data_IF_207186450797
#
_entry.id   IF_207186450797
#
_cell.length_a   1.000
_cell.length_b   1.000
_cell.length_c   1.000
_cell.angle_alpha   90.00
_cell.angle_beta   90.00
_cell.angle_gamma   90.00
#
_symmetry.space_group_name_H-M   'P 1'
#
loop_
_entity.id
_entity.type
_entity.pdbx_description
1 polymer ?
#
# COMPACT_ATOMS: atom_id res chain seq x y z
N UNK A 1 5.18 0.63 23.52
CA UNK A 1 4.21 0.08 22.20
C UNK A 1 5.54 -0.70 21.04
N UNK A 2 5.06 -1.70 20.81
CA UNK A 2 6.01 -2.62 19.93
C UNK A 2 6.07 -1.56 18.31
N UNK A 3 7.31 -0.97 18.38
CA UNK A 3 7.92 -0.21 16.68
C UNK A 3 7.68 -0.75 15.67
N UNK A 4 7.08 -2.30 15.64
CA UNK A 4 6.88 -3.48 14.62
C UNK A 4 5.46 -3.18 14.39
N UNK A 5 4.99 -3.05 15.53
CA UNK A 5 3.23 -2.37 15.83
C UNK A 5 2.95 -1.75 14.52
N UNK A 6 3.86 -0.55 14.84
CA UNK A 6 3.74 0.61 13.55
C UNK A 6 4.23 0.65 12.73
N UNK A 7 4.76 -0.32 12.01
CA UNK A 7 5.04 -0.64 11.24
C UNK A 7 3.61 -1.24 10.27
N UNK A 8 3.29 -2.73 10.97
CA UNK A 8 1.87 -3.17 10.24
C UNK A 8 0.67 -2.25 10.38
N UNK A 9 1.20 -1.80 11.13
CA UNK A 9 0.05 -0.14 11.86
C UNK A 9 -0.09 0.79 10.40
N UNK A 10 1.79 0.99 10.36
CA UNK A 10 1.53 1.99 8.83
C UNK A 10 1.14 1.43 7.93
N UNK A 11 1.31 0.53 7.67
CA UNK A 11 0.86 -0.62 6.42
C UNK A 11 -0.67 0.10 6.44
N UNK A 12 -1.17 -0.67 7.79
CA UNK A 12 -2.78 -0.71 7.93
C UNK A 12 -2.74 1.04 8.16
N UNK A 13 -2.86 2.25 8.45
CA UNK A 13 -2.42 3.28 8.99
C UNK A 13 -2.21 4.03 7.46
N UNK A 14 -1.76 3.72 6.71
CA UNK A 14 -1.32 4.92 5.58
C UNK A 14 -2.39 4.55 4.68
N UNK A 15 -3.09 3.44 4.90
CA UNK A 15 -5.05 2.98 4.65
C UNK A 15 -5.76 3.85 5.31
N UNK A 16 -5.67 4.00 6.82
CA UNK A 16 -6.63 4.69 7.42
C UNK A 16 -6.61 5.84 7.59
N UNK A 17 -5.51 6.88 7.91
CA UNK A 17 -5.66 8.15 8.56
C UNK A 17 -6.23 9.08 7.14
N UNK A 18 -6.76 9.95 7.82
CA UNK A 18 -7.67 10.33 7.57
C UNK A 18 -7.01 12.15 7.87
N UNK A 19 -7.54 13.11 6.79
CA UNK A 19 -7.70 14.53 7.47
C UNK A 19 -6.55 15.40 6.47
N UNK A 20 -7.10 15.99 5.35
CA UNK A 20 -7.02 17.83 5.50
C UNK A 20 -7.93 18.28 4.69
N UNK A 21 -8.78 19.35 4.67
CA UNK A 21 -9.80 20.13 3.74
C UNK A 21 -8.60 20.90 3.03
N UNK A 22 -8.66 20.70 1.72
CA UNK A 22 -9.26 22.02 0.97
C UNK A 22 -9.36 22.04 -0.91
N UNK A 23 -10.19 22.63 -0.80
CA UNK A 23 -11.31 22.70 -2.80
C UNK A 23 -10.24 22.92 -4.12
N UNK A 24 -10.49 22.07 -4.75
CA UNK A 24 -9.79 21.96 -6.31
C UNK A 24 -10.73 21.37 -7.35
N UNK A 25 -10.18 21.95 -8.55
CA UNK A 25 -10.96 21.60 -10.11
C UNK A 25 -9.58 21.33 -11.02
N UNK A 26 -10.00 19.89 -11.84
CA UNK A 26 -9.94 19.47 -13.80
C UNK A 26 -8.40 19.27 -14.36
N UNK A 27 -8.22 17.72 -14.05
CA UNK A 27 -7.59 16.97 -15.24
C UNK A 27 -7.95 15.86 -15.71
N UNK A 28 -7.35 15.73 -17.30
CA UNK A 28 -8.11 14.28 -17.75
C UNK A 28 -7.69 13.01 -16.90
N UNK A 29 -8.18 12.02 -16.98
CA UNK A 29 -7.80 10.74 -16.45
C UNK A 29 -7.05 10.34 -17.32
N UNK A 30 -5.38 9.87 -16.97
CA UNK A 30 -4.80 9.19 -17.93
C UNK A 30 -4.95 7.79 -18.46
N UNK A 31 -4.80 7.26 -19.26
CA UNK A 31 -5.36 5.70 -19.62
C UNK A 31 -4.32 4.96 -19.62
N UNK A 32 -3.91 4.63 -18.49
CA UNK A 32 -2.65 3.13 -17.65
C UNK A 32 -3.12 2.53 -18.17
N UNK A 33 -2.54 2.08 -19.26
CA UNK A 33 -2.36 0.24 -19.92
C UNK A 33 -1.44 -0.44 -18.45
N UNK A 34 -2.41 -1.45 -17.92
CA UNK A 34 -1.84 -2.76 -17.07
C UNK A 34 -0.77 -3.05 -17.67
N UNK A 35 0.36 -3.07 -17.59
CA UNK A 35 1.75 -3.99 -18.14
C UNK A 35 1.75 -4.57 -16.86
N UNK A 36 0.63 -5.97 -17.65
CA UNK A 36 0.57 -7.00 -16.91
C UNK A 36 1.65 -8.53 -17.44
N UNK A 37 1.96 -8.63 -16.23
CA UNK A 37 2.45 -10.21 -15.96
C UNK A 37 0.87 -10.76 -16.23
N UNK A 38 0.90 -11.92 -16.78
CA UNK A 38 -0.38 -12.87 -17.05
C UNK A 38 -0.98 -12.53 -15.92
N UNK A 39 -2.58 -11.46 -15.34
CA UNK A 39 -3.12 -11.70 -14.95
C UNK A 39 -4.75 -12.04 -15.95
N UNK A 40 -5.57 -13.48 -15.28
CA UNK A 40 -6.06 -13.96 -15.55
C UNK A 40 -7.78 -13.09 -16.11
N UNK A 41 -8.57 -13.18 -16.99
CA UNK A 41 -10.09 -12.16 -17.37
C UNK A 41 -10.80 -12.18 -16.44
N UNK A 42 -11.02 -13.28 -15.50
CA UNK A 42 -11.59 -13.33 -14.38
C UNK A 42 -11.25 -12.03 -13.13
N UNK A 43 -9.81 -12.18 -12.96
CA UNK A 43 -8.96 -10.77 -11.86
C UNK A 43 -9.31 -9.37 -12.38
N UNK A 44 -9.18 -9.35 -13.83
CA UNK A 44 -9.57 -8.25 -14.54
C UNK A 44 -10.61 -8.02 -14.63
N UNK A 45 -11.86 -8.76 -14.40
CA UNK A 45 -13.20 -8.38 -13.82
C UNK A 45 -13.40 -8.01 -12.68
N UNK A 46 -12.95 -8.63 -11.71
CA UNK A 46 -12.84 -8.36 -10.33
C UNK A 46 -12.17 -6.82 -9.85
N UNK A 47 -10.73 -6.42 -10.27
CA UNK A 47 -10.44 -4.79 -10.86
C UNK A 47 -11.26 -3.83 -10.93
N UNK A 48 -12.37 -4.34 -12.53
CA UNK A 48 -13.17 -2.99 -12.87
C UNK A 48 -14.24 -3.31 -11.76
N UNK A 49 -14.80 -4.32 -11.36
CA UNK A 49 -15.92 -4.24 -10.49
C UNK A 49 -15.11 -2.93 -9.29
N UNK A 50 -14.55 -3.59 -8.52
CA UNK A 50 -13.68 -2.61 -7.39
C UNK A 50 -13.51 -1.02 -7.50
N UNK A 51 -12.95 -0.85 -8.56
CA UNK A 51 -12.99 0.35 -9.94
C UNK A 51 -14.12 0.81 -9.54
N UNK A 52 -15.45 0.07 -9.78
CA UNK A 52 -16.72 0.73 -9.88
C UNK A 52 -17.26 0.62 -8.16
N UNK A 53 -16.71 0.33 -7.02
CA UNK A 53 -17.46 0.72 -6.04
C UNK A 53 -17.58 -0.91 -5.65
N UNK A 54 -17.89 -1.86 -6.49
CA UNK A 54 -18.14 -3.05 -5.32
C UNK A 54 -17.48 -3.48 -4.52
N UNK A 55 -17.79 -3.58 -3.50
CA UNK A 55 -17.06 -3.85 -1.94
C UNK A 55 -16.64 -5.54 -1.91
N UNK A 56 -17.87 -6.10 -2.64
CA UNK A 56 -17.37 -7.48 -2.40
C UNK A 56 -16.21 -7.93 -3.31
N UNK A 57 -15.90 -7.32 -4.30
CA UNK A 57 -14.36 -7.32 -5.47
C UNK A 57 -13.60 -7.13 -4.71
N UNK A 58 -13.22 -6.32 -3.79
CA UNK A 58 -11.54 -6.08 -3.10
C UNK A 58 -11.81 -7.66 -2.07
N UNK A 59 -12.40 -8.10 -1.23
CA UNK A 59 -12.88 -9.34 -1.03
C UNK A 59 -12.17 -10.14 -1.47
N UNK A 60 -12.62 -10.64 -2.76
CA UNK A 60 -12.67 -11.74 -3.75
C UNK A 60 -10.76 -11.38 -4.69
N UNK A 61 -10.51 -10.09 -4.72
CA UNK A 61 -9.31 -9.76 -4.72
C UNK A 61 -8.17 -10.10 -3.54
N UNK A 62 -8.57 -10.29 -2.52
CA UNK A 62 -7.62 -10.23 -1.85
C UNK A 62 -7.70 -11.62 -1.58
N UNK A 63 -8.63 -12.66 -1.58
CA UNK A 63 -8.60 -14.25 -2.02
C UNK A 63 -7.71 -14.37 -3.23
N UNK A 64 -7.46 -13.36 -4.35
CA UNK A 64 -7.14 -14.04 -5.35
C UNK A 64 -5.57 -13.51 -5.15
N UNK A 65 -5.26 -12.65 -4.42
CA UNK A 65 -3.70 -12.66 -4.33
C UNK A 65 -2.87 -13.54 -2.85
N UNK A 66 -4.12 -14.02 -2.05
CA UNK A 66 -3.70 -14.78 -0.80
C UNK A 66 -3.05 -16.41 -1.66
N UNK A 67 -3.72 -16.37 -2.72
CA UNK A 67 -3.67 -18.22 -3.51
C UNK A 67 -3.39 -18.10 -4.46
N UNK A 68 -2.53 -16.69 -5.11
CA UNK A 68 -2.32 -16.56 -6.43
C UNK A 68 -2.88 -17.00 -7.57
N UNK A 69 -4.59 -17.09 -7.24
CA UNK A 69 -5.38 -17.30 -8.52
C UNK A 69 -5.18 -16.73 -9.08
N UNK A 70 -4.94 -16.58 -10.34
CA UNK A 70 -4.74 -15.43 -11.47
C UNK A 70 -4.13 -14.41 -11.76
N UNK A 71 -3.42 -14.35 -10.18
CA UNK A 71 -2.48 -13.27 -10.22
C UNK A 71 -0.85 -13.37 -9.76
N UNK A 72 -0.18 -13.07 -9.51
CA UNK A 72 1.04 -13.85 -8.77
C UNK A 72 0.52 -13.15 -7.44
N UNK A 73 1.23 -14.39 -6.56
CA UNK A 73 0.68 -14.65 -5.13
C UNK A 73 0.99 -13.19 -4.54
N UNK A 74 0.75 -12.58 -3.40
CA UNK A 74 1.25 -11.27 -2.82
C UNK A 74 0.40 -11.15 -1.63
N UNK A 75 1.26 -11.15 -0.36
CA UNK A 75 0.85 -11.19 0.99
C UNK A 75 0.46 -9.91 0.84
N UNK A 76 0.92 -8.46 0.36
CA UNK A 76 1.08 -7.05 0.59
C UNK A 76 -0.10 -6.81 -0.23
N UNK A 77 -0.32 -6.79 -1.50
CA UNK A 77 -1.53 -6.82 -2.33
C UNK A 77 -2.61 -7.62 -1.62
N UNK A 78 -2.64 -8.54 -0.67
CA UNK A 78 -3.80 -9.22 -0.39
C UNK A 78 -4.66 -8.17 0.72
N UNK A 79 -3.24 -8.07 1.57
CA UNK A 79 -3.44 -7.03 2.79
C UNK A 79 -3.96 -5.60 2.30
N UNK A 80 -3.65 -4.78 1.76
CA UNK A 80 -3.97 -3.97 1.40
C UNK A 80 -5.34 -4.00 0.68
N UNK A 81 -5.97 -4.69 -0.10
CA UNK A 81 -7.04 -5.58 -0.64
C UNK A 81 -8.24 -5.11 -0.01
N UNK A 82 -7.88 -6.36 1.12
CA UNK A 82 -8.70 -6.80 2.74
C UNK A 82 -8.92 -5.06 3.28
N UNK A 83 -8.00 -4.55 3.41
CA UNK A 83 -7.48 -3.14 4.17
C UNK A 83 -8.95 -2.10 4.04
N UNK A 84 -8.90 -2.24 1.85
CA UNK A 84 -10.08 -1.19 1.30
C UNK A 84 -11.35 -1.86 1.61
N UNK A 85 -11.36 -3.23 1.76
CA UNK A 85 -12.65 -3.65 1.91
C UNK A 85 -13.31 -3.50 3.73
N UNK A 86 -12.39 -3.49 4.58
CA UNK A 86 -12.74 -3.08 6.09
C UNK A 86 -13.33 -1.77 6.38
N UNK A 87 -12.45 -0.57 5.50
CA UNK A 87 -13.04 0.29 5.78
C UNK A 87 -14.32 0.89 4.81
N UNK A 88 -14.53 -0.18 3.88
CA UNK A 88 -16.41 0.26 3.27
C UNK A 88 -17.39 -0.47 4.23
N UNK A 89 -16.72 -1.82 4.92
CA UNK A 89 -17.73 -2.32 5.63
C UNK A 89 -17.63 -1.94 7.25
N UNK A 90 -16.78 -1.26 7.58
CA UNK A 90 -16.86 -1.24 9.23
C UNK A 90 -16.12 -2.07 9.67
N UNK A 91 -15.59 -3.34 8.82
CA UNK A 91 -14.61 -4.49 9.65
C UNK A 91 -13.29 -4.07 9.76
N UNK A 92 -12.63 -5.10 10.87
CA UNK A 92 -11.68 -4.80 11.44
C UNK A 92 -10.75 -5.25 10.67
N UNK A 93 -9.31 -4.65 10.41
CA UNK A 93 -8.15 -5.41 10.07
C UNK A 93 -7.42 -6.95 10.76
N UNK A 94 -7.53 -6.99 11.93
CA UNK A 94 -7.35 -8.23 12.30
C UNK A 94 -8.20 -9.27 11.58
N UNK A 95 -9.00 -9.05 11.00
CA UNK A 95 -9.72 -10.63 10.57
C UNK A 95 -9.14 -11.05 9.41
N UNK A 96 -8.16 -9.88 8.55
CA UNK A 96 -7.11 -10.83 7.87
C UNK A 96 -6.26 -11.86 7.91
N UNK A 97 -6.02 -11.83 9.40
CA UNK A 97 -5.00 -13.00 10.12
C UNK A 97 -5.77 -14.47 10.29
N UNK A 98 -7.20 -14.27 10.21
CA UNK A 98 -8.11 -14.98 10.00
C UNK A 98 -7.90 -16.19 9.20
N UNK A 99 -8.13 -15.07 7.75
CA UNK A 99 -8.05 -15.51 6.62
C UNK A 99 -6.35 -16.55 5.96
N UNK A 100 -5.32 -16.06 6.78
CA UNK A 100 -4.31 -16.57 6.62
C UNK A 100 -4.36 -17.79 7.57
N UNK A 101 -3.75 -18.99 6.82
CA UNK A 101 -3.41 -20.43 7.36
C UNK A 101 -2.20 -20.39 8.52
N UNK A 102 -2.46 -21.49 9.00
CA UNK A 102 -1.31 -21.67 9.93
C UNK A 102 -0.16 -21.78 9.70
N UNK A 103 0.93 -21.39 10.26
CA UNK A 103 2.77 -21.48 9.60
C UNK A 103 2.97 -20.54 8.36
N UNK A 104 1.66 -20.23 8.05
CA UNK A 104 1.56 -18.91 6.60
C UNK A 104 2.55 -17.84 7.48
N UNK A 105 3.48 -17.66 6.18
CA UNK A 105 4.92 -16.46 6.85
C UNK A 105 4.47 -15.18 7.41
N UNK A 106 3.06 -14.57 6.60
CA UNK A 106 3.01 -13.34 6.79
C UNK A 106 2.29 -13.91 8.15
N UNK A 107 1.46 -14.57 8.64
CA UNK A 107 0.49 -15.08 9.84
C UNK A 107 2.10 -14.85 11.03
N UNK A 108 3.31 -15.56 10.89
CA UNK A 108 3.91 -15.97 11.72
C UNK A 108 4.80 -14.80 12.14
N UNK A 109 4.67 -13.88 10.95
CA UNK A 109 5.26 -12.40 11.07
C UNK A 109 4.46 -11.58 12.08
N UNK A 110 3.46 -11.42 11.73
CA UNK A 110 2.05 -11.13 12.86
C UNK A 110 2.36 -11.36 14.33
N UNK A 111 2.44 -12.58 14.65
CA UNK A 111 2.59 -13.21 15.79
C UNK A 111 3.55 -13.28 16.43
N UNK A 112 4.69 -13.05 15.46
CA UNK A 112 6.34 -12.77 16.61
C UNK A 112 6.17 -11.30 16.67
N UNK A 113 5.29 -10.33 16.01
CA UNK A 113 5.19 -8.97 16.23
C UNK A 113 4.13 -8.23 17.57
N UNK A 114 3.15 -9.01 17.14
CA UNK A 114 1.83 -8.26 17.70
C UNK A 114 1.90 -9.40 18.94
N UNK A 115 1.64 -10.26 19.27
CA UNK A 115 1.29 -11.10 19.65
C UNK A 115 2.31 -11.27 21.39
N UNK A 116 1.82 -11.50 22.90
CA UNK A 116 2.62 -11.24 23.84
C UNK A 116 2.67 -13.04 23.83
N UNK A 117 4.16 -12.70 23.41
CA UNK A 117 4.80 -14.48 23.14
C UNK A 117 6.05 -14.39 24.08
N UNK A 118 6.13 -15.77 24.88
CA UNK A 118 7.47 -15.59 25.46
C UNK A 118 8.87 -15.62 24.20
N UNK A 119 10.04 -15.65 24.78
CA UNK A 119 11.01 -15.35 24.36
C UNK A 119 11.32 -17.09 23.11
N UNK A 120 10.63 -18.12 23.82
CA UNK A 120 10.96 -19.45 23.63
C UNK A 120 10.07 -19.64 22.37
N UNK A 121 8.71 -19.14 22.27
CA UNK A 121 7.72 -18.80 21.22
C UNK A 121 8.34 -17.72 20.57
N UNK A 122 8.72 -16.88 20.43
CA UNK A 122 9.36 -16.29 19.21
C UNK A 122 10.46 -17.02 18.54
N UNK A 123 11.25 -17.83 19.36
CA UNK A 123 12.60 -18.39 18.44
C UNK A 123 12.20 -19.43 18.12
N UNK A 124 10.88 -20.21 17.97
CA UNK A 124 10.34 -21.16 17.44
C UNK A 124 9.93 -20.44 16.34
N UNK A 125 9.09 -19.58 16.50
CA UNK A 125 8.12 -18.83 14.93
C UNK A 125 9.28 -18.34 14.24
N UNK A 126 10.45 -17.65 14.38
CA UNK A 126 11.45 -17.54 14.05
C UNK A 126 11.91 -18.61 13.01
N UNK A 127 12.33 -19.76 14.05
CA UNK A 127 13.11 -20.85 13.13
C UNK A 127 12.06 -21.54 12.31
N UNK A 128 11.00 -21.38 12.18
CA UNK A 128 10.17 -21.89 11.59
C UNK A 128 9.69 -20.69 10.13
N UNK A 129 9.58 -19.46 10.16
CA UNK A 129 10.15 -18.63 9.23
C UNK A 129 11.02 -18.56 8.60
N UNK A 130 12.50 -18.67 9.27
CA UNK A 130 13.90 -19.61 8.25
C UNK A 130 13.58 -20.73 7.64
N UNK A 131 12.69 -21.35 7.88
CA UNK A 131 12.68 -22.26 6.79
C UNK A 131 11.48 -22.57 6.08
N UNK A 132 10.31 -21.44 6.44
CA UNK A 132 9.17 -21.75 5.32
C UNK A 132 9.48 -20.26 4.26
N UNK A 133 10.36 -19.09 5.24
CA UNK A 133 10.51 -18.09 4.23
C UNK A 133 11.47 -17.00 4.25
N UNK A 134 12.58 -17.44 3.69
CA UNK A 134 14.04 -16.88 4.11
C UNK A 134 14.44 -15.68 4.21
N UNK A 135 13.73 -14.92 3.11
CA UNK A 135 13.80 -13.87 2.98
C UNK A 135 13.19 -12.53 4.21
N UNK A 136 12.09 -13.61 4.32
CA UNK A 136 10.98 -12.58 5.39
C UNK A 136 11.44 -12.94 6.84
N UNK A 137 12.24 -14.01 7.07
CA UNK A 137 12.99 -13.81 8.35
C UNK A 137 13.93 -12.79 8.40
N UNK A 138 15.24 -12.81 7.35
CA UNK A 138 15.79 -11.35 6.80
C UNK A 138 15.47 -10.25 7.20
N UNK A 139 14.34 -9.74 6.77
CA UNK A 139 13.82 -8.75 6.76
C UNK A 139 13.03 -8.54 8.50
N UNK A 140 12.63 -9.65 9.17
CA UNK A 140 12.45 -9.05 10.66
C UNK A 140 13.63 -9.26 11.42
N UNK A 141 14.59 -9.41 11.21
CA UNK A 141 15.74 -9.49 11.97
C UNK A 141 16.15 -8.43 11.55
N UNK A 142 16.08 -7.67 10.13
CA UNK A 142 16.81 -6.32 9.65
C UNK A 142 15.52 -5.35 10.40
N UNK A 143 14.44 -5.79 10.87
CA UNK A 143 13.25 -4.74 11.32
C UNK A 143 13.80 -3.97 12.81
N UNK A 144 14.20 -4.87 13.46
CA UNK A 144 14.89 -4.70 14.88
C UNK A 144 16.05 -3.42 14.72
N UNK A 145 16.90 -3.34 13.93
CA UNK A 145 17.89 -2.25 13.58
C UNK A 145 17.54 -0.97 13.22
N UNK A 146 16.30 -1.22 12.18
CA UNK A 146 16.05 0.50 11.78
C UNK A 146 15.88 1.12 12.58
N UNK A 147 15.19 0.75 13.57
CA UNK A 147 14.86 2.09 14.69
C UNK A 147 15.93 2.00 15.64
N UNK A 148 17.27 1.76 15.19
CA UNK A 148 18.63 2.00 16.16
C UNK A 148 19.18 2.67 15.62
N UNK A 149 19.50 4.24 15.90
CA UNK A 149 20.74 5.36 15.33
C UNK A 149 21.65 4.93 14.54
N UNK A 150 22.54 3.81 15.46
CA UNK A 150 23.66 3.01 15.29
C UNK A 150 24.01 1.85 14.30
N UNK A 151 22.60 1.22 14.36
CA UNK A 151 22.97 0.06 13.31
C UNK A 151 21.58 0.37 12.15
N UNK A 152 21.36 1.11 11.95
CA UNK A 152 20.05 1.41 11.14
C UNK A 152 21.37 1.62 9.35
N UNK A 153 22.12 1.97 9.18
CA UNK A 153 23.21 1.36 8.10
C UNK A 153 23.17 0.28 7.71
N UNK A 154 23.41 -0.69 8.74
CA UNK A 154 23.50 -2.12 8.68
C UNK A 154 22.77 -2.71 8.04
N UNK A 155 21.00 -2.08 8.86
CA UNK A 155 19.63 -3.05 8.48
C UNK A 155 19.35 -2.71 7.07
N UNK A 156 19.91 -1.39 6.34
CA UNK A 156 19.74 -1.41 5.08
C UNK A 156 20.16 -2.19 4.13
N UNK A 157 21.59 -2.65 4.37
CA UNK A 157 21.98 -3.46 3.39
C UNK A 157 21.06 -4.98 3.29
N UNK A 158 21.10 -5.18 4.98
CA UNK A 158 20.25 -6.69 4.73
C UNK A 158 18.69 -6.47 4.83
N UNK A 159 18.27 -5.46 4.60
CA UNK A 159 16.45 -5.22 4.03
C UNK A 159 17.10 -4.95 1.97
N UNK A 160 17.80 -4.65 1.26
CA UNK A 160 17.88 -4.44 0.42
C UNK A 160 18.62 -6.17 -0.33
N UNK A 161 18.91 -6.78 0.34
CA UNK A 161 19.23 -8.12 -0.05
C UNK A 161 18.01 -9.53 0.63
N UNK A 162 17.42 -9.24 1.25
CA UNK A 162 15.65 -9.65 1.75
C UNK A 162 15.04 -9.29 0.32
N UNK A 163 15.26 -7.93 0.11
CA UNK A 163 14.13 -7.87 -0.98
C UNK A 163 14.36 -8.51 -2.53
N UNK A 164 15.84 -8.26 -2.48
CA UNK A 164 16.57 -8.62 -3.97
C UNK A 164 15.99 -10.64 -3.85
N UNK A 165 16.40 -10.99 -2.33
CA UNK A 165 15.45 -12.36 -2.60
C UNK A 165 13.51 -12.60 -2.66
N UNK A 166 13.21 -11.61 -2.83
CA UNK A 166 11.44 -11.69 -2.35
C UNK A 166 10.53 -11.08 -1.93
N UNK A 167 11.66 -10.68 -0.41
CA UNK A 167 10.71 -10.40 0.88
C UNK A 167 9.75 -9.00 0.24
N UNK A 168 8.50 -9.19 0.78
CA UNK A 168 7.41 -8.54 0.30
C UNK A 168 7.99 -6.92 1.65
N UNK A 169 8.16 -7.45 3.10
CA UNK A 169 8.57 -6.89 4.35
C UNK A 169 9.32 -6.35 3.97
N UNK A 170 10.77 -6.55 3.26
CA UNK A 170 11.39 -5.60 3.79
C UNK A 170 11.14 -4.80 1.97
N UNK A 171 10.29 -4.35 1.47
CA UNK A 171 10.14 -3.69 0.85
C UNK A 171 9.74 -2.41 1.33
N UNK A 172 8.67 -3.11 2.09
CA UNK A 172 7.89 -1.80 3.67
C UNK A 172 8.90 -1.45 4.53
N UNK A 173 10.46 -2.12 5.00
CA UNK A 173 11.12 -1.76 5.64
C UNK A 173 11.69 -0.52 5.14
N UNK A 174 12.10 -0.88 3.60
CA UNK A 174 13.01 -0.09 2.92
C UNK A 174 12.40 1.91 3.28
N UNK A 175 10.67 1.81 3.28
CA UNK A 175 10.11 3.06 2.95
C UNK A 175 10.25 3.53 4.57
N UNK A 176 10.12 2.95 5.30
CA UNK A 176 10.28 3.18 6.69
C UNK A 176 11.75 3.52 7.00
N UNK A 177 12.69 3.06 6.65
CA UNK A 177 14.15 3.39 7.19
C UNK A 177 14.57 4.59 6.22
N UNK A 178 13.66 4.69 5.04
CA UNK A 178 14.17 6.43 4.79
C UNK A 178 13.09 7.65 5.30
N UNK A 179 12.19 7.35 5.65
CA UNK A 179 11.06 8.09 6.66
C UNK A 179 11.86 8.68 7.80
N UNK A 180 12.58 7.23 8.47
CA UNK A 180 13.00 7.09 10.13
C UNK A 180 14.76 8.11 9.48
N UNK A 181 15.17 8.12 8.76
CA UNK A 181 16.74 8.50 8.20
C UNK A 181 15.98 10.15 7.75
N UNK A 182 14.66 10.45 7.32
CA UNK A 182 14.75 11.62 6.95
C UNK A 182 15.16 11.88 5.39
N UNK A 183 15.42 10.82 4.87
CA UNK A 183 15.93 10.86 3.64
C UNK A 183 15.03 11.07 2.21
N UNK A 184 14.54 12.25 2.13
CA UNK A 184 13.13 12.38 1.10
C UNK A 184 13.86 11.56 -0.44
N UNK A 185 14.68 11.71 -0.43
CA UNK A 185 15.21 11.55 -1.95
C UNK A 185 15.54 10.13 -2.20
N UNK A 186 16.05 9.04 -1.41
CA UNK A 186 16.05 7.61 -1.11
C UNK A 186 14.64 7.43 -0.98
N UNK A 187 13.65 7.74 -0.08
CA UNK A 187 12.32 7.51 0.28
C UNK A 187 11.41 7.23 -1.41
N UNK A 188 11.91 8.58 -2.06
CA UNK A 188 11.07 8.73 -3.62
C UNK A 188 11.43 7.79 -4.72
N UNK A 189 12.62 7.17 -4.29
CA UNK A 189 13.70 6.36 -5.87
C UNK A 189 13.06 5.03 -5.18
N UNK A 190 12.99 4.87 -3.33
CA UNK A 190 12.33 4.10 -2.76
C UNK A 190 10.98 3.64 -4.06
N UNK A 191 10.08 4.39 -3.02
CA UNK A 191 8.87 4.28 -3.66
C UNK A 191 8.17 4.45 -5.32
N UNK A 192 9.50 4.92 -6.07
CA UNK A 192 9.43 4.91 -7.54
C UNK A 192 9.36 3.36 -7.85
N UNK A 193 10.50 3.06 -7.24
CA UNK A 193 10.58 1.01 -7.72
C UNK A 193 9.92 -0.02 -7.26
N UNK A 194 9.27 0.49 -6.25
CA UNK A 194 8.75 -0.57 -5.66
C UNK A 194 7.15 -0.69 -6.04
N UNK A 195 6.29 0.43 -6.33
CA UNK A 195 5.33 1.00 -6.87
C UNK A 195 4.97 0.05 -7.99
N UNK A 196 6.27 -0.08 -9.03
CA UNK A 196 6.06 -1.02 -9.87
C UNK A 196 5.69 -2.79 -9.62
N UNK A 197 6.30 -3.20 -8.08
CA UNK A 197 5.66 -4.42 -8.37
C UNK A 197 4.49 -4.50 -7.13
N UNK A 198 4.41 -3.17 -6.65
CA UNK A 198 3.05 -3.42 -5.54
C UNK A 198 2.48 -1.74 -5.50
N UNK A 199 1.23 -1.77 -7.01
CA UNK A 199 0.66 -0.89 -7.32
C UNK A 199 0.33 0.37 -5.90
N UNK A 200 -0.08 -0.55 -4.47
CA UNK A 200 -0.82 0.20 -3.43
C UNK A 200 0.52 1.22 -2.91
N UNK A 201 1.71 1.56 -3.68
CA UNK A 201 2.58 2.55 -3.25
C UNK A 201 2.86 3.75 -4.01
N UNK A 202 2.36 3.57 -5.09
CA UNK A 202 1.65 4.66 -5.92
C UNK A 202 1.26 5.45 -5.61
N UNK A 203 0.01 5.34 -3.87
CA UNK A 203 -0.75 5.80 -3.03
C UNK A 203 0.38 7.09 -2.27
N UNK A 204 1.31 6.17 -1.83
CA UNK A 204 2.28 6.48 -0.98
C UNK A 204 3.00 8.25 -1.81
N UNK A 205 3.32 7.52 -3.09
CA UNK A 205 4.39 8.46 -4.08
C UNK A 205 3.30 9.61 -4.29
N UNK A 206 2.02 9.68 -4.71
CA UNK A 206 1.19 10.49 -5.06
C UNK A 206 1.23 11.41 -3.51
N UNK A 207 0.85 10.84 -3.08
CA UNK A 207 0.93 11.93 -1.32
C UNK A 207 2.09 12.36 -1.09
N UNK A 208 3.55 11.90 -1.32
CA UNK A 208 4.62 12.57 -1.16
C UNK A 208 5.12 13.61 -2.58
N UNK A 209 4.24 13.72 -3.63
CA UNK A 209 4.07 14.70 -4.44
C UNK A 209 3.17 15.30 -4.20
N UNK A 210 2.13 15.16 -3.01
CA UNK A 210 1.18 16.65 -3.01
C UNK A 210 2.34 17.27 -1.82
N UNK A 211 2.70 16.98 -0.91
CA UNK A 211 3.78 17.22 0.02
C UNK A 211 4.35 18.01 -0.32
N UNK A 212 5.60 18.16 -1.51
CA UNK A 212 6.10 18.65 -2.59
C UNK A 212 5.64 20.15 -2.83
N UNK A 213 4.99 19.92 -4.02
CA UNK A 213 3.85 20.70 -4.42
C UNK A 213 3.48 22.33 -2.95
N UNK A 214 2.69 21.01 -2.01
CA UNK A 214 2.99 22.44 -0.87
C UNK A 214 4.40 22.99 -0.21
N UNK A 215 5.42 22.51 -0.54
CA UNK A 215 6.92 23.01 -0.68
C UNK A 215 7.30 24.14 -1.88
N UNK A 216 6.74 23.99 -2.59
CA UNK A 216 7.28 24.55 -3.52
C UNK A 216 6.30 25.61 -4.72
N UNK A 217 5.27 24.93 -4.64
CA UNK A 217 3.96 25.68 -5.53
C UNK A 217 3.85 25.05 -6.78
N UNK A 218 5.08 24.33 -7.00
CA UNK A 218 5.12 23.40 -8.79
C UNK A 218 4.06 22.57 -9.07
N UNK A 219 3.00 23.16 -9.88
CA UNK A 219 1.97 22.30 -10.31
C UNK A 219 2.03 21.09 -10.77
N UNK A 220 3.52 20.64 -11.47
CA UNK A 220 4.08 19.56 -12.07
C UNK A 220 3.88 18.25 -11.28
N UNK A 221 4.66 18.50 -9.76
CA UNK A 221 4.35 17.52 -8.75
C UNK A 221 2.38 17.27 -8.43
N UNK A 222 1.09 17.96 -9.09
CA UNK A 222 0.31 18.03 -8.49
C UNK A 222 -0.29 16.96 -9.89
N UNK A 223 0.24 17.08 -11.24
CA UNK A 223 0.04 16.20 -12.14
C UNK A 223 0.47 14.72 -11.83
N UNK A 224 2.16 14.50 -11.21
CA UNK A 224 2.76 13.56 -10.57
C UNK A 224 1.43 12.74 -9.49
N UNK A 225 1.11 13.29 -9.03
CA UNK A 225 0.50 12.92 -7.83
C UNK A 225 -0.90 12.18 -7.94
N UNK A 226 -1.42 12.84 -8.84
CA UNK A 226 -2.49 11.81 -9.91
C UNK A 226 -2.44 11.16 -10.75
N UNK A 227 -1.45 10.90 -11.58
CA UNK A 227 -1.09 9.89 -12.27
C UNK A 227 -0.68 8.60 -11.54
N UNK A 228 -0.18 9.26 -10.00
CA UNK A 228 0.08 7.52 -9.42
C UNK A 228 -1.05 7.61 -8.62
N UNK A 229 -2.20 8.25 -8.03
CA UNK A 229 -3.49 7.77 -7.70
C UNK A 229 -4.07 6.81 -9.25
N UNK A 230 -3.98 7.34 -10.38
CA UNK A 230 -4.49 6.52 -11.42
C UNK A 230 -3.70 4.98 -11.38
N UNK A 231 -2.64 5.29 -11.29
CA UNK A 231 -1.75 3.91 -11.22
C UNK A 231 -2.27 3.35 -10.10
N UNK A 232 -2.56 3.35 -9.26
CA UNK A 232 -2.83 2.89 -8.07
C UNK A 232 -4.51 1.90 -8.35
N UNK A 233 -5.16 2.99 -9.01
CA UNK A 233 -6.57 2.98 -9.50
C UNK A 233 -7.01 1.88 -10.20
N UNK A 234 -5.72 1.49 -11.42
CA UNK A 234 -5.79 0.79 -12.62
C UNK A 234 -5.60 -0.88 -11.67
N UNK A 235 -5.28 -1.21 -10.44
CA UNK A 235 -5.23 -2.12 -9.60
C UNK A 235 -6.62 -2.19 -8.85
N UNK A 236 -7.47 -1.66 -9.03
CA UNK A 236 -8.63 -1.35 -8.26
C UNK A 236 -8.04 -0.83 -6.67
N UNK A 237 -7.07 -0.99 -6.28
CA UNK A 237 -6.37 -0.05 -4.83
C UNK A 237 -6.82 1.56 -4.70
N UNK A 238 -7.55 2.11 -5.22
CA UNK A 238 -7.95 3.06 -4.92
C UNK A 238 -9.61 3.51 -3.66
N UNK A 239 -8.52 4.03 -2.35
CA UNK A 239 -9.17 3.64 -1.13
C UNK A 239 -9.99 4.91 -1.00
N UNK A 240 -10.94 5.27 -0.40
CA UNK A 240 -11.95 6.21 -0.20
C UNK A 240 -11.11 7.73 0.11
N UNK A 241 -9.79 7.32 0.94
CA UNK A 241 -9.10 8.69 1.42
C UNK A 241 -8.21 9.17 -0.25
N UNK A 242 -7.89 8.76 -0.64
CA UNK A 242 -7.43 8.84 -2.40
C UNK A 242 -8.25 9.26 -3.45
N UNK A 243 -9.07 8.54 -3.25
CA UNK A 243 -10.27 8.99 -4.32
C UNK A 243 -11.08 10.62 -3.53
N UNK A 244 -11.24 10.77 -2.30
CA UNK A 244 -11.20 11.92 -1.78
C UNK A 244 -10.54 13.23 -2.20
N UNK A 245 -8.92 12.83 -2.10
CA UNK A 245 -8.19 13.36 -2.65
C UNK A 245 -7.73 13.68 -3.85
N UNK A 246 -8.13 12.96 -5.25
CA UNK A 246 -8.98 13.02 -6.42
C UNK A 246 -9.76 14.13 -6.46
N UNK A 247 -11.22 13.67 -6.27
CA UNK A 247 -12.30 14.91 -6.17
C UNK A 247 -11.86 16.34 -5.55
N UNK A 248 -10.87 16.13 -4.48
CA UNK A 248 -10.62 17.36 -4.02
C UNK A 248 -9.50 18.32 -5.05
N UNK A 249 -8.64 17.79 -5.88
CA UNK A 249 -7.97 17.96 -6.90
C UNK A 249 -8.69 18.51 -8.10
N UNK A 250 -9.60 17.80 -8.65
CA UNK A 250 -10.75 17.96 -9.41
C UNK A 250 -11.45 19.44 -9.00
N UNK A 251 -11.82 19.55 -8.08
CA UNK A 251 -12.22 20.51 -7.57
C UNK A 251 -11.09 22.19 -7.61
N UNK A 252 -9.75 22.43 -7.02
CA UNK A 252 -9.00 23.31 -6.60
C UNK A 252 -8.10 23.43 -8.36
N UNK A 253 -7.99 22.39 -9.26
CA UNK A 253 -6.96 22.60 -10.14
C UNK A 253 -7.84 22.62 -11.53
N UNK A 254 -9.06 22.56 -11.85
CA UNK A 254 -9.75 22.69 -12.58
C UNK A 254 -9.91 24.19 -13.43
N UNK A 255 -10.63 25.17 -12.45
CA UNK A 255 -10.41 26.62 -13.11
C UNK A 255 -8.94 26.48 -13.60
N UNK A 256 -8.08 26.18 -13.43
CA UNK A 256 -6.27 26.41 -13.72
C UNK A 256 -6.42 25.74 -14.98
N UNK A 257 -7.07 24.97 -15.62
CA UNK A 257 -7.11 24.08 -16.80
C UNK A 257 -5.98 22.92 -16.85
N UNK A 258 -5.83 22.37 -15.30
CA UNK A 258 -5.01 21.55 -15.49
C UNK A 258 -5.45 20.16 -15.48
N UNK A 259 -7.03 19.88 -14.72
CA UNK A 259 -7.62 18.98 -14.88
C UNK A 259 -8.95 18.97 -15.80
N UNK A 260 -9.23 18.02 -16.96
CA UNK A 260 -10.73 18.48 -17.41
C UNK A 260 -11.55 17.39 -16.89
N UNK A 261 -12.38 17.83 -16.69
CA UNK A 261 -13.50 17.23 -15.56
C UNK A 261 -14.13 16.45 -16.92
N UNK A 262 -14.62 14.78 -16.27
CA UNK A 262 -15.11 13.84 -16.79
C UNK A 262 -16.18 13.45 -15.47
N UNK A 263 -17.62 14.46 -16.02
CA UNK A 263 -18.38 14.03 -15.52
C UNK A 263 -18.78 12.49 -14.47
N UNK A 264 -18.51 11.73 -15.45
CA UNK A 264 -18.80 10.10 -15.14
C UNK A 264 -17.62 9.51 -14.11
N UNK A 265 -16.54 10.26 -14.49
CA UNK A 265 -15.17 10.08 -13.63
C UNK A 265 -15.20 10.48 -12.18
N UNK A 266 -15.75 11.91 -11.83
CA UNK A 266 -16.40 12.56 -10.69
C UNK A 266 -17.16 11.45 -9.46
N UNK A 267 -18.39 10.84 -10.82
CA UNK A 267 -19.48 10.58 -10.16
C UNK A 267 -19.28 9.08 -10.11
N UNK A 268 -17.99 8.47 -10.35
CA UNK A 268 -17.15 7.08 -9.90
C UNK A 268 -16.41 7.24 -8.63
N UNK A 269 -15.82 8.08 -8.64
CA UNK A 269 -14.97 8.58 -7.90
C UNK A 269 -15.66 9.15 -6.50
N UNK A 270 -16.99 9.72 -6.23
CA UNK A 270 -17.92 10.10 -5.90
C UNK A 270 -18.17 8.67 -4.77
N UNK A 271 -18.77 7.75 -5.03
CA UNK A 271 -18.86 6.24 -5.14
C UNK A 271 -17.66 5.55 -4.02
N UNK A 272 -16.90 5.90 -5.06
CA UNK A 272 -15.20 5.21 -3.98
C UNK A 272 -14.72 6.12 -3.09
N UNK A 273 -15.41 7.41 -2.53
CA UNK A 273 -15.08 7.97 -1.44
C UNK A 273 -16.09 7.93 -0.31
N UNK A 274 -17.46 7.33 -0.62
CA UNK A 274 -18.00 6.73 0.40
C UNK A 274 -17.53 6.01 1.28
N UNK A 275 -17.78 5.76 2.36
CA UNK A 275 -17.68 5.03 3.82
C UNK A 275 -19.11 4.51 3.67
N UNK A 276 -19.11 3.10 3.44
CA UNK A 276 -20.55 2.28 3.61
C UNK A 276 -20.34 1.91 4.99
N UNK A 277 -20.78 2.78 5.98
CA UNK A 277 -21.38 2.15 7.52
C UNK A 277 -22.74 2.30 7.50
#
# INVERSE_FOLDING_TARGET
MNKLFTILCIVVMLVFHTSCNDSVRDIESPSVELKTRAVDQRVLNLIQQARQGDVEAYNSLALCYRDGNGVEQSWLNMICMYAIYCQKTGGDIEDVIELLEEGNPFRLIFEIVEMPCSNEEIKAKMDQLRLSAPAEAKAVEAAKKVFSIEEAKSALSIIREAESEGSELAAILQVIYYDETKDKTGQEECLIRIAEKYPFFNLMLGESYVLKYHECEDYSYIQKAIECYYKADAYGMLNPKYASALLRMYDNFGEKGLLKSDEKEIERLKILAKRTY
#
